data_IF_012461828492
#
_entry.id   IF_012461828492
#
_cell.length_a   1.000
_cell.length_b   1.000
_cell.length_c   1.000
_cell.angle_alpha   90.00
_cell.angle_beta   90.00
_cell.angle_gamma   90.00
#
_symmetry.space_group_name_H-M   'P 1'
#
loop_
_entity.id
_entity.type
_entity.pdbx_description
1 polymer ?
#
# COMPACT_ATOMS: atom_id res chain seq x y z
N UNK A 1 -9.42 -9.07 -12.15
CA UNK A 1 -8.99 -7.86 -11.83
C UNK A 1 -9.51 -7.51 -10.56
N UNK A 2 -10.57 -8.02 -10.05
CA UNK A 2 -11.17 -7.87 -8.55
C UNK A 2 -9.91 -8.42 -7.59
N UNK A 3 -9.87 -9.76 -7.86
CA UNK A 3 -8.92 -10.72 -7.36
C UNK A 3 -7.61 -10.39 -6.93
N UNK A 4 -6.90 -9.65 -8.05
CA UNK A 4 -5.45 -9.64 -7.77
C UNK A 4 -5.34 -8.43 -6.64
N UNK A 5 -5.92 -7.27 -6.39
CA UNK A 5 -5.87 -6.14 -5.87
C UNK A 5 -6.15 -6.80 -4.32
N UNK A 6 -6.85 -7.62 -3.78
CA UNK A 6 -6.92 -8.45 -2.65
C UNK A 6 -5.61 -8.96 -2.00
N UNK A 7 -5.39 -9.55 -3.14
CA UNK A 7 -4.08 -10.47 -3.04
C UNK A 7 -3.28 -9.50 -2.36
N UNK A 8 -2.87 -8.22 -3.41
CA UNK A 8 -1.77 -7.22 -3.32
C UNK A 8 -1.54 -6.51 -2.00
N UNK A 9 -3.17 -6.20 -1.58
CA UNK A 9 -3.35 -5.62 -0.53
C UNK A 9 -2.81 -6.34 0.72
N UNK A 10 -3.17 -7.79 0.98
CA UNK A 10 -2.54 -8.48 1.71
C UNK A 10 -1.20 -8.57 2.28
N UNK A 11 -0.39 -8.49 0.83
CA UNK A 11 0.76 -9.06 1.19
C UNK A 11 1.50 -7.66 1.86
N UNK A 12 0.94 -6.31 1.14
CA UNK A 12 1.57 -4.92 1.76
C UNK A 12 1.41 -4.97 3.33
N UNK A 13 0.07 -5.35 3.64
CA UNK A 13 -0.62 -4.96 5.14
C UNK A 13 0.30 -6.08 5.96
N UNK A 14 0.97 -7.30 5.45
CA UNK A 14 2.16 -7.88 5.64
C UNK A 14 3.05 -7.85 6.45
N UNK A 15 3.59 -6.58 5.33
CA UNK A 15 5.04 -6.06 5.31
C UNK A 15 4.76 -4.63 6.18
N UNK A 16 3.90 -4.29 6.09
CA UNK A 16 3.49 -3.08 6.99
C UNK A 16 2.87 -3.67 8.70
N UNK A 17 2.60 -4.60 8.97
CA UNK A 17 2.45 -5.03 10.11
C UNK A 17 3.95 -5.32 10.87
N UNK A 18 5.16 -5.97 9.69
CA UNK A 18 6.46 -6.47 9.97
C UNK A 18 6.99 -5.13 10.45
N UNK A 19 6.70 -3.92 9.72
CA UNK A 19 7.53 -2.88 9.77
C UNK A 19 6.48 -1.14 9.53
N UNK A 20 5.91 -1.27 10.94
CA UNK A 20 5.28 0.03 10.56
C UNK A 20 5.18 1.12 10.98
N UNK A 21 7.04 1.22 10.92
CA UNK A 21 7.46 2.75 10.53
C UNK A 21 7.56 3.06 9.01
N UNK A 22 7.54 1.89 8.19
CA UNK A 22 7.39 2.35 6.96
C UNK A 22 5.99 2.80 6.50
N UNK A 23 4.96 2.31 7.45
CA UNK A 23 3.69 2.42 6.36
C UNK A 23 3.58 4.22 7.21
N UNK A 24 3.91 4.84 8.13
CA UNK A 24 4.17 6.28 8.83
C UNK A 24 5.05 7.09 7.56
N UNK A 25 6.35 6.47 7.02
CA UNK A 25 6.96 7.25 6.59
C UNK A 25 5.99 7.39 5.02
N UNK A 26 5.64 6.01 4.55
CA UNK A 26 4.85 6.41 3.10
C UNK A 26 3.24 6.92 3.38
N UNK A 27 2.73 7.14 4.89
CA UNK A 27 1.71 7.77 4.64
C UNK A 27 2.06 9.46 4.60
N UNK A 28 3.27 9.92 5.45
CA UNK A 28 3.66 11.30 5.87
C UNK A 28 4.11 11.96 4.22
N UNK A 29 4.20 11.04 3.68
CA UNK A 29 4.85 11.69 1.95
C UNK A 29 3.26 12.25 1.44
N UNK A 30 3.53 13.56 1.19
CA UNK A 30 2.24 14.11 0.84
C UNK A 30 1.93 15.45 1.12
N UNK A 31 1.40 16.45 0.58
CA UNK A 31 0.85 17.87 1.40
C UNK A 31 -0.65 17.29 2.20
N UNK A 32 -1.71 16.05 2.12
CA UNK A 32 -2.04 15.93 2.79
C UNK A 32 -2.51 14.95 3.97
N UNK A 33 -2.34 15.70 5.54
CA UNK A 33 -2.26 15.06 6.81
C UNK A 33 -2.95 13.43 6.73
N UNK A 34 -2.73 12.90 7.42
CA UNK A 34 -2.92 11.32 7.39
C UNK A 34 -4.04 11.60 8.81
N UNK A 35 -5.74 11.02 7.83
CA UNK A 35 -6.53 10.66 8.79
C UNK A 35 -6.64 10.23 10.22
N UNK A 36 -6.78 10.83 11.01
CA UNK A 36 -6.74 10.10 12.42
C UNK A 36 -7.23 8.67 12.85
N UNK A 37 -8.27 8.59 12.45
CA UNK A 37 -9.68 7.56 12.33
C UNK A 37 -9.00 6.18 11.66
N UNK A 38 -8.13 6.28 10.89
CA UNK A 38 -7.74 5.15 9.79
C UNK A 38 -6.37 4.30 10.56
N UNK A 39 -6.53 3.17 10.24
CA UNK A 39 -5.35 2.18 10.32
C UNK A 39 -4.52 2.43 9.43
N UNK A 40 -3.17 2.91 10.05
CA UNK A 40 -2.25 3.51 9.20
C UNK A 40 -1.53 2.80 8.01
N UNK A 41 -1.57 0.87 8.53
CA UNK A 41 -1.34 -0.30 8.00
C UNK A 41 -2.17 -0.49 6.36
N UNK A 42 -3.84 -0.40 7.16
CA UNK A 42 -4.39 -0.79 6.04
C UNK A 42 -4.04 0.61 4.73
N UNK A 43 -4.34 1.69 5.35
CA UNK A 43 -4.09 2.95 4.18
C UNK A 43 -2.88 2.86 3.46
N UNK A 44 -1.75 2.37 4.10
CA UNK A 44 -0.71 2.38 3.64
C UNK A 44 -0.64 1.15 2.40
N UNK A 45 -1.19 0.15 2.87
CA UNK A 45 -1.51 -0.87 1.83
C UNK A 45 -2.46 -0.95 0.85
N UNK A 46 -3.33 -0.21 0.61
CA UNK A 46 -4.50 0.66 -0.14
C UNK A 46 -3.18 1.58 -1.20
N UNK A 47 -2.47 2.64 -0.49
CA UNK A 47 -2.07 3.42 -1.08
C UNK A 47 -0.69 2.99 -2.08
N UNK A 48 0.13 1.43 -1.47
CA UNK A 48 0.49 0.48 -2.84
C UNK A 48 0.01 0.09 -3.92
N UNK A 49 -1.49 -0.21 -3.82
CA UNK A 49 -1.94 -1.54 -4.44
C UNK A 49 -2.42 0.05 -5.37
N UNK A 50 -2.70 1.23 -5.23
CA UNK A 50 -3.10 2.28 -6.32
C UNK A 50 -1.85 2.54 -6.63
N UNK A 51 -0.76 3.03 -6.01
CA UNK A 51 0.46 2.59 -7.05
C UNK A 51 1.02 1.59 -7.50
N UNK A 52 1.31 0.60 -7.18
CA UNK A 52 0.94 -0.63 -8.41
C UNK A 52 -0.08 -0.33 -9.34
N UNK A 53 -1.29 -0.02 -9.25
CA UNK A 53 -2.25 -0.16 -10.42
C UNK A 53 -1.67 0.92 -11.28
N UNK A 54 -1.01 2.18 -10.79
CA UNK A 54 -1.10 3.45 -11.70
C UNK A 54 0.49 2.98 -12.67
N UNK A 55 1.31 2.18 -11.80
CA UNK A 55 2.74 1.67 -12.44
C UNK A 55 2.44 1.04 -13.55
N UNK A 56 1.62 0.44 -13.48
CA UNK A 56 1.10 -0.82 -14.75
C UNK A 56 1.52 -1.36 -16.20
N UNK A 57 2.74 -0.89 -16.45
CA UNK A 57 3.35 -1.36 -17.50
C UNK A 57 4.33 -2.48 -17.45
N UNK A 58 5.04 -2.26 -16.52
CA UNK A 58 6.60 -3.36 -16.07
C UNK A 58 6.74 -3.87 -14.78
N UNK A 59 5.41 -3.72 -13.84
CA UNK A 59 6.12 -4.65 -12.39
C UNK A 59 5.43 -6.34 -12.29
N UNK A 60 4.77 -6.94 -13.45
CA UNK A 60 4.57 -8.14 -13.49
C UNK A 60 4.99 -9.37 -14.27
N UNK A 61 6.68 -8.85 -14.59
CA UNK A 61 7.32 -9.97 -15.13
C UNK A 61 7.87 -10.92 -13.97
N UNK A 62 6.78 -11.97 -13.63
CA UNK A 62 7.70 -13.06 -12.71
C UNK A 62 8.09 -13.59 -13.68
N UNK A 63 9.21 -13.77 -14.12
CA UNK A 63 9.87 -14.94 -14.59
C UNK A 63 9.77 -16.32 -13.42
#
# INVERSE_FOLDING_TARGET
MSSNCLGASKVFRGQFAADPEAAQKLLGVGASPKPDDLDAIECASWTMVANLLMNRDDFLNVE
#
